data_IF_246971062068
#
_entry.id   IF_246971062068
#
_cell.length_a   1.000
_cell.length_b   1.000
_cell.length_c   1.000
_cell.angle_alpha   90.00
_cell.angle_beta   90.00
_cell.angle_gamma   90.00
#
_symmetry.space_group_name_H-M   'P 1'
#
loop_
_entity.id
_entity.type
_entity.pdbx_description
1 polymer ?
#
# COMPACT_ATOMS: atom_id res chain seq x y z
N UNK A 1 -48.29 24.87 -35.23
CA UNK A 1 -49.07 23.85 -35.87
C UNK A 1 -48.18 22.33 -35.47
N UNK A 2 -48.41 21.92 -34.19
CA UNK A 2 -49.34 20.41 -34.35
C UNK A 2 -48.19 19.45 -34.32
N UNK A 3 -48.07 18.20 -33.41
CA UNK A 3 -49.02 17.97 -32.41
C UNK A 3 -48.12 16.79 -31.28
N UNK A 4 -48.72 17.27 -30.56
CA UNK A 4 -48.54 15.81 -29.31
C UNK A 4 -48.68 14.37 -29.21
N UNK A 5 -48.06 13.61 -28.99
CA UNK A 5 -48.73 12.75 -27.62
C UNK A 5 -47.84 12.00 -27.18
N UNK A 6 -47.91 12.22 -25.70
CA UNK A 6 -48.43 10.82 -24.94
C UNK A 6 -47.42 10.07 -24.11
N UNK A 7 -46.86 10.47 -22.72
CA UNK A 7 -47.95 10.09 -21.32
C UNK A 7 -47.27 8.21 -21.26
N UNK A 8 -46.12 8.73 -20.43
CA UNK A 8 -46.74 7.90 -18.89
C UNK A 8 -46.85 5.95 -19.07
N UNK A 9 -46.60 5.38 -17.60
CA UNK A 9 -47.02 5.93 -16.42
C UNK A 9 -45.98 4.12 -15.51
N UNK A 10 -45.61 4.28 -14.37
CA UNK A 10 -46.02 3.64 -13.07
C UNK A 10 -45.10 2.09 -12.97
N UNK A 11 -43.96 2.05 -11.79
CA UNK A 11 -44.18 2.38 -10.71
C UNK A 11 -43.93 0.54 -10.01
N UNK A 12 -43.06 0.56 -8.88
CA UNK A 12 -43.56 -0.40 -7.81
C UNK A 12 -42.26 -0.54 -7.08
N UNK A 13 -41.72 0.31 -5.78
CA UNK A 13 -42.09 -0.31 -4.71
C UNK A 13 -41.69 -1.69 -3.79
N UNK A 14 -41.11 -1.22 -3.07
CA UNK A 14 -40.27 -2.67 -2.33
C UNK A 14 -39.81 -1.45 -0.90
N UNK A 15 -40.70 -1.63 0.23
CA UNK A 15 -40.66 -1.29 1.18
C UNK A 15 -40.29 -2.43 2.07
N UNK A 16 -39.41 -2.00 2.75
CA UNK A 16 -38.91 -3.05 4.23
C UNK A 16 -38.57 -2.19 5.21
N UNK A 17 -39.21 -1.70 6.34
CA UNK A 17 -38.91 -0.99 7.45
C UNK A 17 -39.52 -1.68 8.44
N UNK A 18 -38.78 -2.11 10.05
CA UNK A 18 -38.74 -2.42 11.06
C UNK A 18 -37.59 -2.39 11.74
N UNK A 19 -37.90 -0.96 12.74
CA UNK A 19 -37.93 -1.43 14.01
C UNK A 19 -36.79 -1.64 14.58
N UNK A 20 -36.42 -1.06 16.24
CA UNK A 20 -36.89 0.05 16.52
C UNK A 20 -35.89 -0.39 18.12
N UNK A 21 -35.95 1.02 18.89
CA UNK A 21 -36.07 1.21 20.40
C UNK A 21 -34.45 1.06 21.19
N UNK A 22 -33.68 2.09 21.17
CA UNK A 22 -32.79 2.30 22.39
C UNK A 22 -33.46 2.25 23.46
N UNK A 23 -33.27 1.84 24.89
CA UNK A 23 -33.65 1.48 26.12
C UNK A 23 -32.63 1.03 26.72
N UNK A 24 -31.35 1.61 27.21
CA UNK A 24 -32.12 1.65 28.92
C UNK A 24 -31.56 0.60 29.68
N UNK A 25 -30.29 0.97 30.25
CA UNK A 25 -29.84 0.23 31.28
C UNK A 25 -28.96 1.16 32.14
N UNK A 26 -29.61 2.24 32.54
CA UNK A 26 -29.15 2.91 33.53
C UNK A 26 -29.25 1.65 35.10
N UNK A 27 -28.86 2.06 36.22
CA UNK A 27 -28.86 1.01 37.21
C UNK A 27 -28.59 0.03 37.69
N UNK A 28 -27.51 -0.20 38.14
CA UNK A 28 -26.53 -1.15 39.18
C UNK A 28 -24.88 -0.97 39.04
N UNK A 29 -24.21 -0.13 39.30
CA UNK A 29 -22.78 -0.54 39.92
C UNK A 29 -22.91 0.58 41.00
N UNK A 30 -23.22 1.00 41.98
CA UNK A 30 -23.43 1.81 42.79
C UNK A 30 -23.09 0.73 43.72
N UNK A 31 -21.49 0.03 44.77
CA UNK A 31 -21.20 -0.18 45.93
C UNK A 31 -19.83 -1.36 45.13
N UNK A 32 -19.34 -0.97 45.03
CA UNK A 32 -17.62 -2.33 44.82
C UNK A 32 -16.50 -1.43 45.38
N UNK A 33 -16.61 -0.12 46.16
CA UNK A 33 -15.33 0.87 46.80
C UNK A 33 -14.67 0.63 47.52
N UNK A 34 -14.85 -0.63 48.73
CA UNK A 34 -14.42 -0.80 49.87
C UNK A 34 -14.06 -2.53 50.21
N UNK A 35 -12.99 -3.09 49.28
CA UNK A 35 -12.69 -4.39 49.78
C UNK A 35 -11.32 -4.62 48.93
N UNK A 36 -10.66 -3.90 48.31
CA UNK A 36 -9.48 -4.58 47.46
C UNK A 36 -8.37 -3.44 48.47
N UNK A 37 -8.12 -2.98 49.64
CA UNK A 37 -7.00 -2.28 50.04
C UNK A 37 -6.81 -3.47 51.38
N UNK A 38 -6.22 -4.40 51.05
CA UNK A 38 -5.95 -5.31 52.64
C UNK A 38 -4.93 -6.73 51.71
N UNK A 39 -4.15 -6.97 52.06
CA UNK A 39 -3.35 -8.47 51.98
C UNK A 39 -3.03 -8.79 50.35
N UNK A 40 -1.59 -7.68 49.77
CA UNK A 40 -0.62 -8.88 49.14
C UNK A 40 0.96 -8.07 49.89
N UNK A 41 1.19 -8.46 51.33
CA UNK A 41 2.51 -8.40 51.87
C UNK A 41 2.63 -9.83 51.21
N UNK A 42 3.84 -10.16 50.61
CA UNK A 42 4.24 -11.30 50.07
C UNK A 42 5.82 -10.71 50.03
N UNK A 43 6.74 -10.78 51.18
CA UNK A 43 8.54 -10.39 50.97
C UNK A 43 8.77 -12.16 50.05
N UNK A 44 8.91 -11.22 48.68
CA UNK A 44 9.99 -11.93 47.94
C UNK A 44 10.95 -11.42 47.24
N UNK A 45 12.22 -11.26 47.98
CA UNK A 45 13.49 -10.72 47.42
C UNK A 45 14.16 -11.54 45.83
N UNK A 46 13.44 -10.85 45.17
CA UNK A 46 14.37 -11.34 44.08
C UNK A 46 15.37 -10.37 43.37
N UNK A 47 16.84 -10.35 43.06
CA UNK A 47 17.53 -9.34 43.07
C UNK A 47 17.94 -9.29 41.57
N UNK A 48 16.92 -9.53 40.78
CA UNK A 48 16.90 -9.13 39.21
C UNK A 48 15.80 -7.77 38.80
N UNK A 49 16.39 -6.37 39.25
CA UNK A 49 15.62 -5.41 38.23
C UNK A 49 15.90 -5.24 37.13
N UNK A 50 14.49 -6.31 36.33
CA UNK A 50 14.68 -5.93 35.25
C UNK A 50 14.20 -4.23 34.47
N UNK A 51 15.69 -3.74 34.14
CA UNK A 51 15.39 -2.72 33.87
C UNK A 51 14.33 -2.62 32.72
N UNK A 52 13.07 -1.84 33.10
CA UNK A 52 11.98 -1.39 32.46
C UNK A 52 12.98 -0.29 31.46
N UNK A 53 12.62 -0.31 30.19
CA UNK A 53 13.04 1.07 29.44
C UNK A 53 12.53 2.08 30.19
N UNK A 54 13.25 3.48 30.50
CA UNK A 54 12.77 4.89 30.97
C UNK A 54 11.81 4.90 29.57
N UNK A 55 10.43 4.95 30.10
CA UNK A 55 9.25 5.86 28.84
C UNK A 55 10.05 7.60 28.75
N UNK A 56 9.75 7.58 27.88
CA UNK A 56 10.22 9.49 27.61
C UNK A 56 8.86 9.82 28.06
N UNK A 57 9.27 11.03 28.38
CA UNK A 57 7.77 11.81 29.11
C UNK A 57 7.29 12.16 27.94
N UNK A 58 5.80 11.91 28.68
CA UNK A 58 4.45 12.30 27.55
C UNK A 58 4.55 13.85 26.55
N UNK A 59 4.96 13.78 25.13
CA UNK A 59 4.44 14.80 24.63
C UNK A 59 3.21 14.93 23.80
N UNK A 60 2.73 16.41 23.56
CA UNK A 60 1.62 16.30 22.82
C UNK A 60 1.69 16.78 21.49
N UNK A 61 1.16 16.03 20.25
CA UNK A 61 1.46 15.62 18.89
C UNK A 61 0.18 16.60 17.95
N UNK A 62 0.26 17.06 17.06
CA UNK A 62 -0.59 17.76 16.08
C UNK A 62 -1.46 16.20 15.42
N UNK A 63 -2.38 16.94 14.74
CA UNK A 63 -3.03 16.10 13.97
C UNK A 63 -1.84 15.66 13.05
N UNK A 64 -1.65 16.08 12.30
CA UNK A 64 -0.45 16.38 10.79
C UNK A 64 0.18 14.96 11.37
N UNK A 65 1.06 15.00 12.70
CA UNK A 65 2.01 13.89 13.21
C UNK A 65 1.28 12.83 13.08
N UNK A 66 0.20 12.64 13.70
CA UNK A 66 -0.41 11.52 14.01
C UNK A 66 -0.72 10.99 12.51
N UNK A 67 -1.64 11.34 11.37
CA UNK A 67 -1.46 11.21 10.24
C UNK A 67 -0.24 10.56 9.26
N UNK A 68 0.91 11.35 9.75
CA UNK A 68 2.57 11.20 9.14
C UNK A 68 2.19 9.67 9.77
N UNK A 69 2.66 9.36 10.95
CA UNK A 69 3.00 8.74 11.65
C UNK A 69 2.09 7.00 11.45
N UNK A 70 0.98 7.32 11.38
CA UNK A 70 0.03 6.03 10.36
C UNK A 70 0.18 5.86 9.04
N UNK A 71 0.63 6.47 8.88
CA UNK A 71 1.33 6.38 7.07
C UNK A 71 2.93 5.88 7.04
N UNK A 72 3.63 6.25 8.29
CA UNK A 72 4.91 5.37 8.42
C UNK A 72 4.57 4.36 8.68
N UNK A 73 3.56 3.76 10.15
CA UNK A 73 3.42 2.68 10.68
C UNK A 73 2.82 1.61 9.53
N UNK A 74 2.15 2.08 8.28
CA UNK A 74 1.76 1.24 7.51
C UNK A 74 2.82 0.90 6.69
N UNK A 75 3.15 1.78 6.28
CA UNK A 75 4.19 1.33 4.81
C UNK A 75 5.35 0.72 5.56
N UNK A 76 5.52 0.74 6.75
CA UNK A 76 6.68 -0.07 7.46
C UNK A 76 5.97 -2.02 7.74
N UNK A 77 4.47 -2.21 8.08
CA UNK A 77 4.08 -3.21 8.07
C UNK A 77 4.12 -3.45 7.11
N UNK A 78 3.73 -2.75 5.64
CA UNK A 78 3.91 -3.11 4.25
C UNK A 78 5.39 -3.90 3.76
N UNK A 79 6.21 -2.75 4.16
CA UNK A 79 7.38 -3.43 3.95
C UNK A 79 7.75 -4.73 4.82
N UNK A 80 7.45 -5.09 6.15
CA UNK A 80 7.48 -6.38 6.72
C UNK A 80 6.70 -7.53 5.60
N UNK A 81 5.59 -7.20 5.47
CA UNK A 81 5.10 -7.81 4.42
C UNK A 81 5.47 -8.65 3.24
N UNK A 82 5.90 -7.33 2.20
CA UNK A 82 6.72 -7.77 0.85
C UNK A 82 8.22 -8.59 1.63
N UNK A 83 9.19 -8.64 2.44
CA UNK A 83 9.93 -9.14 3.20
C UNK A 83 9.61 -10.62 3.45
N UNK A 84 8.84 -10.58 4.35
CA UNK A 84 8.26 -12.43 5.05
C UNK A 84 7.42 -12.70 3.44
N UNK A 85 6.79 -12.07 2.47
CA UNK A 85 6.56 -13.58 1.87
C UNK A 85 7.38 -13.47 0.75
N UNK A 86 8.14 -14.27 0.24
CA UNK A 86 9.02 -15.26 -0.52
C UNK A 86 8.27 -15.03 -1.88
N UNK A 87 7.27 -15.04 -1.99
CA UNK A 87 6.51 -15.60 -3.28
C UNK A 87 6.39 -14.10 -3.51
N UNK A 88 6.67 -13.02 -3.39
CA UNK A 88 6.16 -11.42 -3.57
C UNK A 88 7.00 -10.94 -4.96
N UNK A 89 6.77 -10.98 -5.70
CA UNK A 89 6.77 -10.36 -7.03
C UNK A 89 6.10 -9.26 -7.38
N UNK A 90 6.88 -8.06 -8.17
CA UNK A 90 6.66 -7.35 -8.55
C UNK A 90 6.12 -7.93 -10.13
N UNK A 91 4.74 -7.75 -10.57
CA UNK A 91 5.11 -8.50 -12.08
C UNK A 91 4.97 -7.36 -13.20
N UNK A 92 5.92 -7.62 -14.21
CA UNK A 92 6.27 -6.80 -14.82
C UNK A 92 4.96 -6.05 -15.79
N UNK A 93 5.04 -4.70 -16.14
CA UNK A 93 4.05 -4.45 -16.48
C UNK A 93 3.39 -5.14 -17.93
N UNK A 94 2.59 -6.04 -17.77
CA UNK A 94 2.07 -7.11 -18.92
C UNK A 94 1.02 -5.83 -19.84
N UNK A 95 1.53 -5.50 -20.97
CA UNK A 95 0.42 -4.76 -21.95
C UNK A 95 -0.37 -5.70 -22.53
N UNK A 96 -1.79 -5.79 -22.60
CA UNK A 96 -2.69 -5.90 -23.27
C UNK A 96 -2.10 -6.30 -25.15
N UNK A 97 -2.22 -8.11 -25.25
CA UNK A 97 -2.10 -8.57 -26.43
C UNK A 97 -2.59 -7.60 -27.52
N UNK A 98 -2.34 -6.86 -28.43
CA UNK A 98 -2.73 -5.85 -29.56
C UNK A 98 -2.89 -4.45 -29.39
N UNK A 99 -2.38 -3.79 -28.00
CA UNK A 99 -2.37 -2.64 -27.34
C UNK A 99 -1.22 -1.99 -28.47
N UNK A 100 -1.37 -0.81 -28.52
CA UNK A 100 -1.09 0.31 -29.32
C UNK A 100 0.57 0.29 -28.48
N UNK A 101 0.44 0.92 -27.29
CA UNK A 101 1.85 0.66 -26.44
C UNK A 101 2.83 -0.65 -26.71
N UNK A 102 2.23 -1.66 -26.84
CA UNK A 102 2.77 -2.82 -26.95
C UNK A 102 3.58 -2.77 -28.31
N UNK A 103 2.91 -2.25 -29.25
CA UNK A 103 3.68 -2.56 -30.82
C UNK A 103 4.60 -1.47 -30.79
N UNK A 104 4.18 -0.08 -30.22
CA UNK A 104 5.33 0.83 -30.01
C UNK A 104 6.79 0.22 -29.48
N UNK A 105 6.59 -0.48 -28.64
CA UNK A 105 7.67 -0.69 -27.84
C UNK A 105 8.30 -1.63 -28.44
N UNK A 106 7.52 -2.38 -28.98
CA UNK A 106 8.03 -4.34 -30.41
C UNK A 106 8.98 -3.39 -31.35
N UNK A 107 8.46 -2.56 -31.95
CA UNK A 107 8.88 -2.18 -33.20
C UNK A 107 10.20 -1.27 -32.92
N UNK A 108 9.97 -0.29 -31.72
CA UNK A 108 11.02 0.49 -31.49
C UNK A 108 12.31 -0.02 -30.85
N UNK A 109 11.61 -1.23 -29.82
CA UNK A 109 13.37 -2.14 -29.50
C UNK A 109 13.32 -3.13 -30.46
N UNK A 110 13.18 -3.30 -31.46
CA UNK A 110 13.29 -4.05 -32.95
C UNK A 110 13.79 -3.34 -33.76
N UNK A 111 13.81 -1.85 -34.06
CA UNK A 111 14.47 -1.25 -34.87
C UNK A 111 15.84 -0.91 -34.49
N UNK A 112 16.41 -0.78 -33.19
CA UNK A 112 17.63 -0.89 -32.58
C UNK A 112 18.38 -1.75 -32.88
N UNK A 113 17.88 -2.64 -32.26
CA UNK A 113 18.83 -4.10 -32.74
C UNK A 113 18.88 -4.23 -33.77
N UNK A 114 17.77 -4.24 -35.03
CA UNK A 114 18.12 -4.11 -36.49
C UNK A 114 19.42 -3.55 -36.82
N UNK A 115 19.00 -2.36 -36.74
CA UNK A 115 19.95 -1.12 -36.65
C UNK A 115 21.98 -1.59 -36.25
N UNK A 116 21.77 -1.99 -34.73
CA UNK A 116 22.93 -2.42 -34.71
C UNK A 116 23.39 -3.80 -34.85
N UNK A 117 22.53 -5.15 -35.51
CA UNK A 117 22.43 -6.06 -36.39
C UNK A 117 23.26 -5.23 -37.74
N UNK A 118 22.93 -5.07 -38.34
CA UNK A 118 23.69 -4.42 -39.75
C UNK A 118 24.60 -3.52 -39.23
N UNK A 119 24.92 -2.68 -38.52
CA UNK A 119 26.13 -2.25 -38.19
C UNK A 119 27.44 -3.05 -38.05
N UNK A 120 27.36 -4.19 -37.18
CA UNK A 120 27.91 -5.37 -36.81
C UNK A 120 28.46 -6.21 -37.42
N UNK A 121 27.53 -5.92 -38.70
CA UNK A 121 28.01 -6.89 -39.85
C UNK A 121 28.33 -6.60 -41.24
N UNK A 122 28.64 -5.13 -41.25
CA UNK A 122 29.42 -4.67 -42.63
C UNK A 122 30.43 -4.83 -42.29
N UNK A 123 31.61 -4.58 -43.28
CA UNK A 123 33.38 -4.73 -43.41
C UNK A 123 33.87 -3.28 -43.89
N UNK A 124 34.51 -2.39 -42.73
CA UNK A 124 34.39 -3.32 -42.08
C UNK A 124 33.60 -2.84 -40.63
N UNK A 125 33.57 -3.96 -39.49
CA UNK A 125 32.20 -3.21 -38.52
C UNK A 125 32.10 -1.79 -38.25
N UNK A 126 30.61 -1.22 -38.19
CA UNK A 126 30.59 0.19 -37.70
C UNK A 126 30.25 -0.31 -36.10
N UNK A 127 31.24 0.83 -34.84
CA UNK A 127 31.05 0.20 -33.90
C UNK A 127 29.83 1.51 -32.88
N UNK A 128 29.56 2.18 -33.70
CA UNK A 128 28.70 3.63 -33.05
C UNK A 128 27.74 3.46 -31.82
N UNK A 129 26.72 2.81 -32.39
CA UNK A 129 25.63 2.11 -31.21
C UNK A 129 25.97 1.15 -30.25
N UNK A 130 27.04 -0.02 -30.61
CA UNK A 130 27.61 -0.32 -29.56
C UNK A 130 28.60 0.19 -28.50
N UNK A 131 28.87 0.87 -28.92
CA UNK A 131 29.66 1.97 -27.80
C UNK A 131 28.85 2.13 -26.87
N UNK A 132 27.88 3.46 -27.43
CA UNK A 132 26.97 3.51 -26.74
C UNK A 132 25.96 2.65 -25.86
N UNK A 133 25.38 1.70 -26.12
CA UNK A 133 24.82 0.99 -25.12
C UNK A 133 25.86 0.39 -24.48
N UNK A 134 27.15 0.07 -24.48
CA UNK A 134 27.65 -0.54 -23.34
C UNK A 134 28.37 0.43 -22.41
N UNK A 135 28.18 1.99 -23.07
CA UNK A 135 28.39 3.21 -21.87
C UNK A 135 27.23 3.59 -21.14
N UNK A 136 25.98 3.10 -21.52
CA UNK A 136 24.50 2.92 -20.92
C UNK A 136 24.24 2.20 -20.13
N UNK A 137 24.93 1.05 -20.64
CA UNK A 137 24.78 -0.53 -19.68
C UNK A 137 25.56 -0.12 -17.93
N UNK A 138 26.91 0.30 -18.17
CA UNK A 138 27.98 0.68 -17.41
C UNK A 138 27.33 2.01 -16.37
N UNK A 139 26.29 3.31 -17.16
CA UNK A 139 26.13 3.71 -16.43
C UNK A 139 25.04 3.23 -15.55
N UNK A 140 23.84 2.72 -15.86
CA UNK A 140 22.70 1.71 -15.16
C UNK A 140 22.91 0.96 -14.00
N UNK A 141 24.21 0.61 -14.05
CA UNK A 141 24.73 -0.57 -13.10
C UNK A 141 25.47 0.20 -12.15
N UNK A 142 26.24 1.14 -12.48
CA UNK A 142 26.84 2.52 -11.71
C UNK A 142 25.85 3.06 -11.32
N UNK A 143 24.22 3.27 -10.99
CA UNK A 143 23.37 4.08 -10.77
C UNK A 143 22.85 3.01 -9.45
N UNK A 144 23.01 1.89 -9.20
CA UNK A 144 22.72 0.96 -8.30
C UNK A 144 23.42 0.68 -6.66
#
# INVERSE_FOLDING_TARGET
>A
MSENLDKSNVNEAGKSKSNDSEEGLEDAVEGADEALQKAIKSDSSSPQRVQRPHSSPPRFVTVEELLETARGVTNMALAHEIVVNGDFQIKPVELPENSLKKRVKEIVHKAFWDCLSVQLSEDPPAYDHAIKLVGEIKETLLSF
#
